data_IF_848890211403
#
_entry.id   IF_848890211403
#
_cell.length_a   1.000
_cell.length_b   1.000
_cell.length_c   1.000
_cell.angle_alpha   90.00
_cell.angle_beta   90.00
_cell.angle_gamma   90.00
#
_symmetry.space_group_name_H-M   'P 1'
#
loop_
_entity.id
_entity.type
_entity.pdbx_description
1 polymer ?
#
# COMPACT_ATOMS: atom_id res chain seq x y z
N UNK A 1 -22.78 -5.18 -12.50
CA UNK A 1 -20.96 -5.17 -12.79
C UNK A 1 -20.55 -3.72 -12.50
N UNK A 2 -20.17 -4.06 -10.76
CA UNK A 2 -19.53 -2.72 -10.19
C UNK A 2 -18.71 -2.57 -10.17
N UNK A 3 -18.21 -1.03 -10.73
CA UNK A 3 -16.59 -0.69 -11.03
C UNK A 3 -16.32 -0.48 -9.54
N UNK A 4 -15.49 -0.85 -9.52
CA UNK A 4 -14.54 -0.19 -8.50
C UNK A 4 -13.94 1.35 -8.06
N UNK A 5 -14.87 1.77 -8.42
CA UNK A 5 -14.91 3.43 -7.85
C UNK A 5 -15.40 4.04 -6.89
N UNK A 6 -15.87 3.17 -6.11
CA UNK A 6 -16.61 3.32 -4.64
C UNK A 6 -15.68 2.60 -3.39
N UNK A 7 -14.32 3.01 -3.59
CA UNK A 7 -14.15 3.70 -2.02
C UNK A 7 -14.41 5.21 -1.68
N UNK A 8 -15.09 5.40 -0.93
CA UNK A 8 -15.37 6.75 -0.28
C UNK A 8 -14.20 7.46 -0.50
N UNK A 9 -14.32 8.28 -1.90
CA UNK A 9 -13.10 9.52 -1.82
C UNK A 9 -13.48 10.57 -0.20
N UNK A 10 -15.10 10.35 -0.29
CA UNK A 10 -15.27 11.27 0.83
C UNK A 10 -14.56 11.04 2.60
N UNK A 11 -14.40 10.00 2.36
CA UNK A 11 -13.51 9.51 3.64
C UNK A 11 -12.19 9.68 3.72
N UNK A 12 -10.92 10.01 2.86
CA UNK A 12 -9.60 9.90 2.71
C UNK A 12 -9.82 11.39 1.80
N UNK A 13 -9.08 12.28 2.31
CA UNK A 13 -8.25 13.06 2.08
C UNK A 13 -6.85 13.09 0.59
N UNK A 14 -6.79 13.36 -0.63
CA UNK A 14 -5.10 13.01 -1.38
C UNK A 14 -4.57 12.45 -0.68
N UNK A 15 -3.84 12.98 0.78
CA UNK A 15 -2.82 12.45 1.11
C UNK A 15 -2.63 11.58 1.90
N UNK A 16 -3.57 10.43 1.65
CA UNK A 16 -3.94 9.04 2.64
C UNK A 16 -3.71 8.43 1.47
N UNK A 17 -3.55 8.80 0.22
CA UNK A 17 -3.22 7.69 -0.97
C UNK A 17 -2.17 8.17 -1.53
N UNK A 18 -1.92 7.32 -2.47
CA UNK A 18 -1.06 7.85 -3.69
C UNK A 18 -0.95 6.80 -5.08
N UNK A 19 -1.26 6.93 -6.34
CA UNK A 19 -1.45 6.34 -7.30
C UNK A 19 -0.04 5.33 -7.49
N UNK A 20 -0.03 3.86 -7.81
CA UNK A 20 1.00 2.88 -8.09
C UNK A 20 1.67 3.73 -9.33
N UNK A 21 2.61 3.87 -10.00
CA UNK A 21 3.38 3.60 -10.93
C UNK A 21 3.33 2.60 -11.44
N UNK A 22 3.41 2.10 -13.12
CA UNK A 22 3.04 0.99 -13.54
C UNK A 22 4.47 0.08 -13.19
N UNK A 23 5.39 -0.01 -13.00
CA UNK A 23 6.47 -0.69 -12.71
C UNK A 23 5.93 -2.01 -11.22
N UNK A 24 6.00 -0.62 -10.11
CA UNK A 24 5.55 -1.12 -8.95
C UNK A 24 3.92 -1.79 -9.40
N UNK A 25 3.11 -1.83 -10.40
CA UNK A 25 1.93 -2.61 -10.58
C UNK A 25 2.26 -3.54 -10.94
N UNK A 26 3.06 -3.73 -12.02
CA UNK A 26 3.58 -5.00 -12.39
C UNK A 26 4.21 -6.06 -11.81
N UNK A 27 4.99 -5.60 -10.95
CA UNK A 27 5.27 -6.27 -9.95
C UNK A 27 4.71 -7.36 -9.09
N UNK A 28 3.35 -6.38 -8.41
CA UNK A 28 2.38 -6.65 -7.55
C UNK A 28 1.16 -7.78 -8.78
N UNK A 29 1.61 -7.42 -10.10
CA UNK A 29 0.36 -8.82 -10.62
C UNK A 29 0.82 -9.97 -10.56
N UNK A 30 -0.25 -11.30 -10.03
CA UNK A 30 -0.08 -12.30 -10.00
C UNK A 30 0.29 -12.94 -10.97
N UNK A 31 1.51 -13.46 -11.63
CA UNK A 31 2.08 -14.61 -12.88
C UNK A 31 1.27 -15.07 -13.18
N UNK A 32 0.18 -16.13 -12.26
CA UNK A 32 -0.45 -16.90 -12.37
C UNK A 32 -2.27 -16.48 -12.62
N UNK A 33 -2.53 -15.60 -12.71
CA UNK A 33 -3.93 -15.30 -12.25
C UNK A 33 -4.39 -14.25 -13.16
N UNK A 34 -3.79 -13.50 -14.06
CA UNK A 34 -3.84 -12.84 -15.08
C UNK A 34 -5.37 -12.54 -16.00
N UNK A 35 -6.41 -12.02 -16.56
CA UNK A 35 -7.42 -12.28 -16.84
C UNK A 35 -7.30 -11.45 -18.43
N UNK A 36 -7.82 -12.36 -19.51
CA UNK A 36 -7.67 -11.94 -20.65
C UNK A 36 -8.37 -10.77 -20.82
N UNK A 37 -9.42 -10.79 -20.49
CA UNK A 37 -10.44 -9.77 -20.80
C UNK A 37 -10.82 -8.56 -19.63
N UNK A 38 -10.16 -8.19 -19.26
CA UNK A 38 -10.34 -7.07 -18.24
C UNK A 38 -9.43 -7.31 -17.56
N UNK A 39 -8.18 -6.32 -17.45
CA UNK A 39 -6.84 -5.86 -16.58
C UNK A 39 -7.88 -4.13 -16.21
N UNK A 40 -7.08 -4.08 -14.92
CA UNK A 40 -7.25 -2.83 -14.88
C UNK A 40 -7.09 -1.65 -15.43
N UNK A 41 -7.88 -1.07 -16.29
CA UNK A 41 -7.67 0.28 -17.18
C UNK A 41 -7.12 1.71 -15.97
N UNK A 42 -7.40 1.33 -15.11
CA UNK A 42 -6.30 2.78 -14.31
C UNK A 42 -5.65 2.11 -13.38
N UNK A 43 -4.27 2.65 -13.12
CA UNK A 43 -3.28 2.29 -11.88
C UNK A 43 -4.01 2.15 -10.86
N UNK A 44 -4.10 1.34 -9.69
CA UNK A 44 -4.75 1.64 -8.51
C UNK A 44 -3.96 2.58 -7.67
N UNK A 45 -4.62 3.16 -6.64
CA UNK A 45 -3.87 3.61 -5.90
C UNK A 45 -3.94 2.63 -4.53
N UNK A 46 -2.64 3.35 -3.87
CA UNK A 46 -2.14 2.84 -2.59
C UNK A 46 -2.25 3.41 -1.35
N UNK A 47 -2.87 2.93 -0.33
CA UNK A 47 -2.58 3.84 0.84
C UNK A 47 -1.45 4.16 1.71
N UNK A 48 -0.84 5.28 1.75
CA UNK A 48 -0.16 6.04 2.56
C UNK A 48 -0.23 5.40 4.07
N UNK A 49 1.04 4.89 5.27
CA UNK A 49 1.36 4.77 6.42
C UNK A 49 -0.28 5.27 7.04
N UNK A 50 -0.51 6.54 7.00
CA UNK A 50 -1.85 7.93 7.72
C UNK A 50 -3.05 7.05 6.81
N UNK A 51 -2.93 6.73 6.26
CA UNK A 51 -4.23 6.52 5.31
C UNK A 51 -4.57 4.89 5.87
N UNK A 52 -3.52 3.99 6.07
CA UNK A 52 -4.34 3.06 6.75
C UNK A 52 -4.04 3.08 8.33
N UNK A 53 -3.94 4.08 8.87
CA UNK A 53 -4.23 4.26 10.22
C UNK A 53 -5.79 4.71 10.15
N UNK A 54 -6.54 5.47 9.25
CA UNK A 54 -7.60 5.97 9.31
C UNK A 54 -8.36 4.75 9.13
N UNK A 55 -8.07 3.70 7.92
CA UNK A 55 -8.71 2.14 7.57
C UNK A 55 -9.16 2.08 8.90
N UNK A 56 -8.44 1.98 9.62
CA UNK A 56 -8.62 1.16 11.22
C UNK A 56 -9.83 1.94 12.03
N UNK A 57 -9.92 3.15 11.58
CA UNK A 57 -11.44 3.76 12.49
C UNK A 57 -12.42 3.61 11.65
N UNK A 58 -12.53 3.40 10.39
CA UNK A 58 -13.52 2.44 9.72
C UNK A 58 -13.69 1.24 9.90
N UNK A 59 -12.98 0.49 10.22
CA UNK A 59 -13.24 -1.02 10.57
C UNK A 59 -13.92 -1.57 11.74
N UNK A 60 -15.26 -1.93 11.72
CA UNK A 60 -15.97 -1.97 12.93
C UNK A 60 -16.31 -3.48 13.53
N UNK A 61 -15.94 -3.86 14.08
CA UNK A 61 -15.65 -5.33 14.78
C UNK A 61 -14.84 -6.06 15.46
N UNK A 62 -14.44 -6.93 16.01
CA UNK A 62 -13.31 -7.58 17.16
C UNK A 62 -12.39 -8.08 16.42
N UNK A 63 -12.75 -8.20 15.09
CA UNK A 63 -11.73 -9.21 14.22
C UNK A 63 -10.73 -8.16 13.42
N UNK A 64 -12.07 -6.65 13.22
CA UNK A 64 -11.31 -6.08 12.39
C UNK A 64 -10.07 -5.43 13.57
N UNK A 65 -10.67 -5.06 14.83
CA UNK A 65 -9.75 -3.91 15.56
C UNK A 65 -8.32 -5.34 15.76
N UNK A 66 -8.63 -6.71 15.79
CA UNK A 66 -7.20 -7.62 16.14
C UNK A 66 -6.72 -7.87 15.09
N UNK A 67 -7.37 -7.24 13.73
CA UNK A 67 -6.18 -6.96 12.09
C UNK A 67 -5.29 -5.60 12.25
N UNK A 68 -6.22 -5.06 12.68
CA UNK A 68 -5.55 -3.54 12.71
C UNK A 68 -4.60 -3.43 13.41
N UNK A 69 -4.75 -4.32 14.77
CA UNK A 69 -3.14 -4.03 15.72
C UNK A 69 -2.33 -4.77 15.57
N UNK A 70 -2.71 -6.11 14.53
CA UNK A 70 -1.32 -6.80 13.68
C UNK A 70 -0.21 -5.81 12.75
N UNK A 71 -1.57 -5.20 12.16
CA UNK A 71 -1.07 -4.97 10.71
C UNK A 71 0.04 -3.13 11.10
N UNK A 72 -0.26 -2.71 12.03
CA UNK A 72 0.44 -1.11 12.66
C UNK A 72 1.49 -1.92 13.40
N UNK A 73 1.85 -3.09 14.21
CA UNK A 73 3.14 -3.93 14.62
C UNK A 73 3.89 -3.98 13.84
N UNK A 74 3.57 -4.96 12.72
CA UNK A 74 4.16 -5.14 11.57
C UNK A 74 4.82 -3.79 11.01
N UNK A 75 4.09 -2.45 10.96
CA UNK A 75 4.53 -1.61 10.18
C UNK A 75 5.35 -1.08 11.18
N UNK A 76 5.45 -0.93 12.01
CA UNK A 76 6.42 -0.12 13.54
C UNK A 76 7.59 -1.21 12.73
N UNK A 77 7.66 -2.90 13.03
CA UNK A 77 9.05 -3.53 13.05
C UNK A 77 9.44 -3.10 11.23
N UNK A 78 8.54 -3.27 10.39
CA UNK A 78 9.32 -2.80 8.75
C UNK A 78 10.00 -1.03 9.30
N UNK A 79 9.51 -0.01 9.89
CA UNK A 79 10.28 1.08 9.83
C UNK A 79 11.46 1.02 10.60
N UNK A 80 11.34 0.54 12.18
CA UNK A 80 12.19 0.01 13.13
C UNK A 80 13.86 -0.46 12.23
N UNK A 81 13.40 -1.29 11.12
CA UNK A 81 14.25 -2.21 10.45
C UNK A 81 14.76 -1.21 9.37
N UNK A 82 13.71 -0.77 8.83
CA UNK A 82 14.86 0.57 8.15
C UNK A 82 15.50 1.58 8.49
N UNK A 83 15.18 2.02 9.38
CA UNK A 83 16.02 2.80 10.23
C UNK A 83 17.31 2.00 10.89
N UNK A 84 17.10 0.89 11.81
CA UNK A 84 18.28 0.30 11.68
C UNK A 84 19.34 -0.19 10.82
N UNK A 85 19.19 0.06 9.65
CA UNK A 85 19.63 -0.55 8.19
C UNK A 85 19.95 0.98 8.13
N UNK A 86 19.64 2.17 7.82
CA UNK A 86 19.97 3.26 7.13
C UNK A 86 21.33 3.38 6.72
N UNK A 87 22.02 2.92 7.78
CA UNK A 87 23.54 3.50 7.25
C UNK A 87 23.72 1.91 6.01
N UNK A 88 23.07 1.83 5.04
CA UNK A 88 23.66 0.86 4.56
C UNK A 88 22.60 1.13 3.11
N UNK A 89 21.44 1.84 3.55
CA UNK A 89 20.40 1.58 2.27
C UNK A 89 20.97 3.54 1.96
N UNK A 90 21.96 4.38 2.52
CA UNK A 90 22.11 5.54 1.88
C UNK A 90 23.41 4.98 0.74
N UNK A 91 24.22 3.88 0.68
CA UNK A 91 24.85 3.44 0.26
C UNK A 91 24.65 2.57 -1.01
N UNK A 92 23.77 2.19 -0.94
CA UNK A 92 23.28 1.45 -2.55
C UNK A 92 22.51 2.39 -3.50
N UNK A 93 21.40 3.09 -2.90
CA UNK A 93 21.07 4.31 -3.89
C UNK A 93 21.76 5.01 -4.78
N UNK A 94 23.05 4.77 -4.32
CA UNK A 94 24.20 6.08 -5.09
C UNK A 94 24.98 5.60 -5.92
N UNK A 95 24.99 4.17 -6.22
CA UNK A 95 25.85 3.28 -6.63
C UNK A 95 24.71 2.61 -8.20
N UNK A 96 23.54 3.16 -8.28
CA UNK A 96 22.87 2.64 -9.54
C UNK A 96 22.92 3.78 -10.43
N UNK A 97 23.53 5.25 -10.57
CA UNK A 97 23.89 6.17 -11.26
C UNK A 97 25.60 6.07 -11.61
N UNK A 98 25.45 5.19 -12.43
CA UNK A 98 26.78 5.19 -13.50
C UNK A 98 26.67 3.95 -14.50
#
# INVERSE_FOLDING_TARGET
MRLLSVFPTKLFDDDFMFQLTKSEFENLISKKSTSSWGGRRKLPYAFTEQGIYMLMNVLRGELAVKQSKALIRMFKQMKDFTIENQDFISTNDLVQEV
#
